data_IF_821716796311
#
_entry.id   IF_821716796311
#
_cell.length_a   1.000
_cell.length_b   1.000
_cell.length_c   1.000
_cell.angle_alpha   90.00
_cell.angle_beta   90.00
_cell.angle_gamma   90.00
#
_symmetry.space_group_name_H-M   'P 1'
#
loop_
_entity.id
_entity.type
_entity.pdbx_description
1 polymer ?
#
# COMPACT_ATOMS: atom_id res chain seq x y z
N UNK A 1 4.00 -3.97 -51.90
CA UNK A 1 4.88 -3.42 -51.04
C UNK A 1 4.12 -2.90 -49.46
N UNK A 2 4.18 -3.91 -48.72
CA UNK A 2 3.66 -3.10 -47.60
C UNK A 2 4.38 -2.93 -46.33
N UNK A 3 3.97 -1.10 -46.04
CA UNK A 3 4.74 -0.67 -45.64
C UNK A 3 4.11 -1.22 -43.59
N UNK A 4 5.28 -1.54 -43.28
CA UNK A 4 4.89 -2.30 -41.98
C UNK A 4 4.96 -0.57 -40.78
N UNK A 5 3.41 -0.43 -39.98
CA UNK A 5 2.79 0.17 -38.89
C UNK A 5 3.86 0.54 -38.13
N UNK A 6 4.45 1.21 -37.38
CA UNK A 6 5.03 1.45 -36.61
C UNK A 6 4.47 1.19 -34.92
N UNK A 7 3.59 0.37 -35.10
CA UNK A 7 2.88 0.13 -33.52
C UNK A 7 3.58 -1.14 -33.05
N UNK A 8 3.28 -1.21 -31.72
CA UNK A 8 4.13 -2.55 -30.90
C UNK A 8 5.70 -2.62 -30.81
N UNK A 9 6.31 -1.26 -30.25
CA UNK A 9 7.73 -1.12 -29.78
C UNK A 9 7.09 -2.19 -27.80
N UNK A 10 6.73 -3.35 -27.66
CA UNK A 10 6.37 -3.94 -26.41
C UNK A 10 6.80 -3.36 -25.53
N UNK A 11 6.19 -3.70 -24.16
CA UNK A 11 6.35 -3.78 -23.01
C UNK A 11 6.96 -4.82 -22.46
N UNK A 12 8.48 -4.74 -22.71
CA UNK A 12 10.00 -5.50 -22.38
C UNK A 12 9.84 -5.70 -21.03
N UNK A 13 9.36 -6.64 -19.99
CA UNK A 13 9.68 -6.62 -18.48
C UNK A 13 11.12 -6.98 -18.73
N UNK A 14 11.93 -6.18 -17.88
CA UNK A 14 13.57 -6.71 -17.98
C UNK A 14 13.77 -7.70 -17.03
N UNK A 15 14.39 -8.44 -17.94
CA UNK A 15 14.26 -10.33 -17.34
C UNK A 15 15.52 -10.13 -15.86
N UNK A 16 15.31 -8.98 -15.11
CA UNK A 16 16.13 -8.96 -13.88
C UNK A 16 15.31 -8.16 -12.78
N UNK A 17 15.84 -7.80 -11.63
CA UNK A 17 15.50 -6.75 -10.61
C UNK A 17 15.58 -5.47 -11.45
N UNK A 18 14.27 -4.49 -10.69
CA UNK A 18 14.42 -3.29 -11.15
C UNK A 18 14.67 -2.31 -9.89
N UNK A 19 15.24 -0.94 -9.95
CA UNK A 19 15.27 -0.11 -8.80
C UNK A 19 14.38 -0.20 -7.96
N UNK A 20 12.76 -0.51 -8.66
CA UNK A 20 11.63 -0.45 -7.82
C UNK A 20 11.48 -1.95 -6.56
N UNK A 21 12.14 -2.71 -7.11
CA UNK A 21 12.08 -3.84 -6.33
C UNK A 21 13.10 -3.42 -5.39
N UNK A 22 14.20 -2.91 -5.50
CA UNK A 22 15.16 -2.88 -4.85
C UNK A 22 14.55 -2.36 -3.38
N UNK A 23 13.63 -1.11 -4.10
CA UNK A 23 13.17 0.01 -3.05
C UNK A 23 12.15 -0.47 -2.64
N UNK A 24 11.24 -1.81 -2.63
CA UNK A 24 10.25 -2.81 -2.05
C UNK A 24 11.34 -3.32 -0.95
N UNK A 25 12.02 -4.21 -2.16
CA UNK A 25 13.01 -5.30 -0.55
C UNK A 25 13.26 -4.40 -0.17
N UNK A 26 13.81 -3.13 -0.01
CA UNK A 26 14.17 -2.49 1.59
C UNK A 26 13.33 -2.00 2.38
N UNK A 27 11.76 -2.21 2.19
CA UNK A 27 10.77 -2.17 2.89
C UNK A 27 11.02 -3.13 4.02
N UNK A 28 11.52 -4.28 3.90
CA UNK A 28 11.51 -5.34 5.03
C UNK A 28 12.68 -5.33 5.74
N UNK A 29 13.70 -4.90 5.79
CA UNK A 29 14.97 -4.92 6.68
C UNK A 29 14.53 -3.24 7.88
N UNK A 30 14.26 -2.32 6.70
CA UNK A 30 13.21 -1.24 7.55
C UNK A 30 12.22 -1.77 8.38
N UNK A 31 11.31 -2.79 7.79
CA UNK A 31 10.61 -3.27 9.30
C UNK A 31 11.20 -3.63 10.16
N UNK A 32 11.68 -4.67 10.13
CA UNK A 32 12.85 -5.44 11.13
C UNK A 32 13.80 -4.59 11.99
N UNK A 33 14.35 -3.11 11.48
CA UNK A 33 14.80 -2.32 11.85
C UNK A 33 13.71 -1.12 12.74
N UNK A 34 12.55 -1.08 12.03
CA UNK A 34 11.59 -0.48 13.10
C UNK A 34 11.18 -0.89 14.20
N UNK A 35 10.95 -2.38 14.51
CA UNK A 35 10.75 -3.30 15.82
C UNK A 35 11.92 -3.02 16.48
N UNK A 36 12.93 -3.59 16.09
CA UNK A 36 14.37 -3.28 16.59
C UNK A 36 14.67 -1.87 17.34
N UNK A 37 14.84 -0.81 16.91
CA UNK A 37 15.02 0.48 17.51
C UNK A 37 13.85 1.26 18.30
N UNK A 38 14.12 1.27 19.40
CA UNK A 38 13.31 2.15 20.95
C UNK A 38 13.14 3.30 20.64
N UNK A 39 14.10 4.15 20.06
CA UNK A 39 14.34 5.59 19.95
C UNK A 39 13.42 5.81 19.06
N UNK A 40 12.52 6.76 19.23
CA UNK A 40 10.92 7.66 18.57
C UNK A 40 11.76 8.28 17.23
N UNK A 41 12.60 9.01 17.73
CA UNK A 41 13.62 9.76 16.55
C UNK A 41 14.16 8.98 14.83
N UNK A 42 14.36 7.79 15.58
CA UNK A 42 14.66 6.77 14.30
C UNK A 42 13.55 5.88 13.82
N UNK A 43 12.85 5.46 14.73
CA UNK A 43 11.51 5.40 14.17
C UNK A 43 10.49 6.39 12.85
N UNK A 44 10.93 7.48 13.20
CA UNK A 44 10.40 8.58 12.65
C UNK A 44 10.91 8.61 11.37
N UNK A 45 12.62 8.25 11.26
CA UNK A 45 13.07 8.44 9.96
C UNK A 45 13.05 7.10 9.19
N UNK A 46 12.74 6.11 10.18
CA UNK A 46 12.22 4.77 8.94
C UNK A 46 11.34 5.00 8.37
N UNK A 47 9.90 5.51 8.99
CA UNK A 47 8.96 5.60 8.35
C UNK A 47 8.61 6.65 7.24
N UNK A 48 9.24 7.79 7.46
CA UNK A 48 9.65 9.23 6.48
C UNK A 48 10.45 8.13 5.21
N UNK A 49 11.61 7.49 5.69
CA UNK A 49 12.18 7.00 4.47
C UNK A 49 11.50 5.90 3.60
N UNK A 50 10.54 5.32 4.51
CA UNK A 50 9.88 4.23 3.56
C UNK A 50 8.38 4.52 2.91
N UNK A 51 7.87 6.04 3.49
CA UNK A 51 6.93 6.67 2.86
C UNK A 51 7.82 7.52 1.41
N UNK A 52 8.89 7.89 1.45
CA UNK A 52 9.68 8.39 0.41
C UNK A 52 9.70 7.29 -0.75
N UNK A 53 10.16 6.63 -0.43
CA UNK A 53 10.71 5.11 -1.19
C UNK A 53 9.30 4.74 -1.90
N UNK A 54 8.30 4.88 -1.39
CA UNK A 54 6.77 4.66 -1.84
C UNK A 54 6.64 5.66 -3.04
N UNK A 55 6.72 7.07 -2.53
CA UNK A 55 6.73 8.37 -3.40
C UNK A 55 7.50 8.12 -5.16
N UNK A 56 8.41 7.45 -4.99
CA UNK A 56 9.64 7.32 -5.66
C UNK A 56 9.34 6.37 -6.60
N UNK A 57 8.86 5.11 -6.26
CA UNK A 57 8.89 3.49 -6.96
C UNK A 57 7.97 4.14 -8.36
N UNK A 58 6.60 4.92 -7.73
CA UNK A 58 5.83 5.38 -8.78
C UNK A 58 6.42 5.77 -10.43
N UNK A 59 6.89 6.78 -9.88
CA UNK A 59 7.41 7.44 -11.50
C UNK A 59 8.36 6.87 -12.01
N UNK A 60 9.38 5.86 -11.32
CA UNK A 60 10.28 5.28 -11.71
C UNK A 60 10.15 3.81 -12.08
N UNK A 61 9.03 3.39 -11.53
CA UNK A 61 8.34 1.84 -12.56
C UNK A 61 7.72 2.62 -14.08
N UNK A 62 7.04 3.72 -13.85
CA UNK A 62 6.69 4.77 -15.08
C UNK A 62 7.80 4.57 -16.41
N UNK A 63 8.58 5.02 -15.82
CA UNK A 63 10.03 5.29 -16.78
C UNK A 63 10.83 4.42 -17.12
N UNK A 64 11.02 3.25 -16.02
CA UNK A 64 12.09 2.05 -16.79
C UNK A 64 11.63 0.91 -16.82
N UNK A 65 10.32 0.39 -16.85
CA UNK A 65 9.59 -0.84 -16.99
C UNK A 65 9.17 -1.10 -15.93
N UNK A 66 8.42 -2.64 -15.95
CA UNK A 66 8.43 -3.17 -14.91
C UNK A 66 8.37 -4.54 -14.73
N UNK A 67 9.30 -4.92 -13.48
CA UNK A 67 9.80 -6.62 -13.57
C UNK A 67 8.47 -7.40 -13.88
N UNK A 68 8.90 -8.57 -13.52
CA UNK A 68 7.89 -9.85 -13.03
C UNK A 68 8.21 -10.25 -11.60
N UNK A 69 9.09 -9.73 -11.04
CA UNK A 69 9.04 -10.08 -9.40
C UNK A 69 8.51 -8.91 -8.56
N UNK A 70 8.48 -7.39 -8.86
CA UNK A 70 7.97 -6.37 -8.38
C UNK A 70 6.27 -6.45 -8.07
N UNK A 71 5.40 -6.96 -8.59
CA UNK A 71 3.87 -7.34 -8.21
C UNK A 71 3.85 -8.37 -7.66
N UNK A 72 4.71 -9.25 -7.46
CA UNK A 72 4.66 -10.16 -6.10
C UNK A 72 5.35 -9.49 -5.01
N UNK A 73 6.40 -9.14 -4.91
CA UNK A 73 7.33 -8.56 -3.90
C UNK A 73 6.56 -7.46 -3.27
N UNK A 74 6.10 -6.35 -3.83
CA UNK A 74 5.50 -5.10 -3.66
C UNK A 74 4.65 -5.02 -2.38
N UNK A 75 3.65 -6.16 -2.52
CA UNK A 75 2.47 -6.29 -1.75
C UNK A 75 2.97 -7.02 -0.36
N UNK A 76 4.03 -8.16 -0.51
CA UNK A 76 4.64 -8.63 0.51
C UNK A 76 5.31 -7.74 1.55
N UNK A 77 6.49 -6.78 0.18
CA UNK A 77 7.17 -5.57 1.64
C UNK A 77 5.85 -4.91 2.33
N UNK A 78 5.09 -4.73 1.95
CA UNK A 78 4.26 -3.58 2.39
C UNK A 78 3.72 -4.43 3.35
N UNK A 79 2.75 -5.59 3.35
CA UNK A 79 2.38 -5.85 4.86
C UNK A 79 3.29 -6.42 5.52
N UNK A 80 4.67 -6.91 5.68
CA UNK A 80 5.68 -7.09 6.61
C UNK A 80 5.93 -5.68 7.15
N UNK A 81 6.23 -4.43 6.72
CA UNK A 81 6.08 -3.17 7.30
C UNK A 81 5.43 -2.72 8.12
N UNK A 82 4.02 -2.83 7.76
CA UNK A 82 2.53 -2.50 7.99
C UNK A 82 2.22 -3.53 9.43
N UNK A 83 2.69 -4.29 9.60
CA UNK A 83 2.74 -5.77 10.51
C UNK A 83 3.18 -5.71 11.93
N UNK A 84 4.67 -5.11 11.29
CA UNK A 84 5.69 -4.60 11.94
C UNK A 84 5.17 -3.36 12.46
N UNK A 85 4.60 -1.81 12.48
CA UNK A 85 4.00 -0.84 12.74
C UNK A 85 2.71 -0.87 13.30
N UNK A 86 2.07 -2.04 13.44
CA UNK A 86 0.70 -2.43 13.87
C UNK A 86 1.19 -2.86 15.32
N UNK A 87 2.41 -3.95 15.10
CA UNK A 87 2.57 -4.87 16.16
C UNK A 87 3.19 -4.11 17.09
N UNK A 88 3.97 -3.00 16.90
CA UNK A 88 4.69 -2.08 17.82
C UNK A 88 3.52 -1.11 18.23
N UNK A 89 2.40 -0.97 17.95
CA UNK A 89 1.22 0.06 18.22
C UNK A 89 0.45 -0.59 18.99
N UNK A 90 -0.08 -2.33 18.53
CA UNK A 90 -0.05 -3.30 19.43
C UNK A 90 0.09 -3.23 21.46
N UNK A 91 1.33 -3.66 21.20
CA UNK A 91 2.55 -3.69 22.44
C UNK A 91 2.18 -3.00 23.38
N UNK A 92 2.27 -1.57 22.23
CA UNK A 92 2.80 -0.56 23.40
C UNK A 92 1.16 -0.03 24.34
N UNK A 93 -0.33 -0.51 24.13
CA UNK A 93 -1.25 -0.73 24.70
C UNK A 93 -1.90 1.11 24.78
N UNK A 94 -1.52 1.70 23.67
CA UNK A 94 -2.02 3.06 23.71
C UNK A 94 -3.23 3.19 22.86
N UNK A 95 -3.59 2.01 21.40
CA UNK A 95 -5.30 2.23 21.24
C UNK A 95 -5.35 1.16 21.52
N UNK A 96 -6.72 0.99 21.35
CA UNK A 96 -7.65 -0.32 21.69
C UNK A 96 -7.41 -1.07 20.50
N UNK A 97 -7.96 -2.07 20.59
CA UNK A 97 -7.39 -3.62 19.47
C UNK A 97 -8.41 -2.96 18.42
N UNK A 98 -9.60 -2.70 18.90
CA UNK A 98 -10.55 -2.15 18.06
C UNK A 98 -10.42 -0.79 17.14
N UNK A 99 -9.59 -0.07 17.60
CA UNK A 99 -8.86 1.15 16.92
C UNK A 99 -8.15 0.71 16.22
N UNK A 100 -7.03 -0.05 16.13
CA UNK A 100 -5.93 -0.51 15.23
C UNK A 100 -6.66 -1.25 14.27
N UNK A 101 -8.00 -2.03 14.33
CA UNK A 101 -8.41 -2.86 13.50
C UNK A 101 -9.31 -1.53 12.57
N UNK A 102 -10.02 -0.88 13.15
CA UNK A 102 -10.13 0.82 11.79
C UNK A 102 -9.49 1.27 11.34
N UNK A 103 -8.28 1.52 11.69
CA UNK A 103 -7.55 1.69 10.93
C UNK A 103 -6.42 1.38 9.66
N UNK A 104 -6.94 -0.11 9.98
CA UNK A 104 -6.15 -1.33 8.84
C UNK A 104 -6.95 -1.84 7.94
N UNK A 105 -8.69 -1.28 8.21
CA UNK A 105 -10.03 -1.62 7.69
C UNK A 105 -9.59 -1.94 6.56
N UNK A 106 -8.97 -1.08 4.95
CA UNK A 106 -9.13 -0.99 4.42
C UNK A 106 -8.19 -2.04 3.48
N UNK A 107 -6.75 -2.12 4.20
CA UNK A 107 -5.94 -3.20 3.75
C UNK A 107 -6.27 -4.34 4.47
N UNK A 108 -7.15 -5.12 5.11
CA UNK A 108 -8.01 -6.22 5.15
C UNK A 108 -8.56 -6.03 4.27
N UNK A 109 -9.60 -5.31 3.73
CA UNK A 109 -10.76 -5.55 2.93
C UNK A 109 -10.24 -5.78 1.88
N UNK A 110 -8.73 -4.91 0.80
CA UNK A 110 -7.79 -4.77 0.02
C UNK A 110 -7.54 -6.31 0.10
N UNK A 111 -6.79 -7.04 0.93
CA UNK A 111 -6.43 -8.40 1.33
C UNK A 111 -7.38 -9.64 0.81
N UNK A 112 -7.95 -9.47 1.51
CA UNK A 112 -9.52 -10.37 1.26
C UNK A 112 -10.32 -10.08 -0.10
N UNK A 113 -10.45 -9.19 -0.63
CA UNK A 113 -10.84 -8.82 -1.81
C UNK A 113 -9.94 -9.21 -3.03
N UNK A 114 -8.22 -9.12 -2.73
CA UNK A 114 -7.38 -9.73 -3.74
C UNK A 114 -7.21 -11.70 -3.63
N UNK A 115 -7.35 -12.25 -2.16
CA UNK A 115 -7.83 -13.67 -2.30
C UNK A 115 -9.19 -14.09 -3.09
N UNK A 116 -9.84 -13.32 -2.89
CA UNK A 116 -10.91 -13.24 -3.53
C UNK A 116 -11.22 -13.49 -4.79
N UNK A 117 -10.45 -12.91 -5.44
CA UNK A 117 -9.89 -12.64 -6.93
C UNK A 117 -9.00 -13.61 -7.68
N UNK A 118 -8.38 -14.15 -6.79
CA UNK A 118 -7.09 -15.12 -6.87
C UNK A 118 -7.84 -16.24 -7.13
N UNK A 119 -8.76 -16.65 -6.01
CA UNK A 119 -9.61 -18.02 -6.55
C UNK A 119 -10.99 -18.37 -7.41
N UNK A 120 -10.77 -16.66 -7.72
CA UNK A 120 -12.49 -17.31 -9.01
C UNK A 120 -12.04 -16.75 -9.46
N UNK A 121 -11.17 -16.79 -10.66
CA UNK A 121 -10.22 -16.50 -12.16
C UNK A 121 -10.66 -15.67 -12.66
N UNK A 122 -11.45 -14.78 -12.08
CA UNK A 122 -11.77 -13.41 -12.84
C UNK A 122 -10.87 -12.63 -12.27
N UNK A 123 -9.91 -12.11 -13.26
CA UNK A 123 -9.23 -10.65 -12.71
C UNK A 123 -10.04 -9.64 -12.63
N UNK A 124 -9.84 -9.12 -11.87
CA UNK A 124 -10.94 -8.08 -11.54
C UNK A 124 -9.48 -6.79 -11.65
N UNK A 125 -9.15 -6.16 -12.34
CA UNK A 125 -8.17 -4.95 -12.53
C UNK A 125 -8.94 -3.90 -12.21
N UNK A 126 -8.97 -3.54 -10.57
CA UNK A 126 -9.98 -2.18 -10.34
C UNK A 126 -8.69 -0.91 -10.61
N UNK A 127 -9.17 -0.02 -10.86
CA UNK A 127 -8.13 1.49 -11.29
C UNK A 127 -8.11 1.64 -9.75
N UNK A 128 -6.55 1.78 -9.87
CA UNK A 128 -6.17 2.60 -8.64
C UNK A 128 -6.60 4.07 -8.35
N UNK A 129 -7.68 4.50 -7.05
CA UNK A 129 -8.28 5.43 -7.24
C UNK A 129 -7.54 6.82 -6.14
N UNK A 130 -8.23 7.71 -6.14
CA UNK A 130 -7.19 8.99 -5.12
C UNK A 130 -7.64 8.52 -3.20
N UNK A 131 -8.96 7.87 -3.73
CA UNK A 131 -9.53 7.50 -2.24
C UNK A 131 -8.24 6.51 -1.49
N UNK A 132 -7.98 5.86 -2.35
CA UNK A 132 -7.20 4.74 -1.32
C UNK A 132 -5.62 5.71 -0.94
N UNK A 133 -5.27 6.80 -1.68
CA UNK A 133 -3.90 7.61 -1.28
C UNK A 133 -4.34 8.45 0.15
N UNK A 134 -5.71 8.64 0.13
CA UNK A 134 -5.90 9.61 1.12
C UNK A 134 -6.11 8.66 2.60
N UNK A 135 -6.35 6.94 2.52
CA UNK A 135 -5.97 6.25 3.57
C UNK A 135 -4.89 6.29 4.10
N UNK A 136 -3.56 6.19 2.70
CA UNK A 136 -2.69 5.89 3.46
C UNK A 136 -1.78 6.84 3.94
N UNK A 137 -2.22 8.14 3.75
CA UNK A 137 -1.82 9.21 4.48
C UNK A 137 -2.53 9.38 5.45
N UNK A 138 -3.65 9.29 6.02
CA UNK A 138 -4.20 8.77 7.34
C UNK A 138 -3.47 7.86 8.22
N UNK A 139 -3.07 6.92 8.01
CA UNK A 139 -2.14 5.91 8.09
C UNK A 139 -1.01 6.09 8.72
N UNK A 140 -0.26 6.70 7.68
CA UNK A 140 0.92 7.76 8.25
C UNK A 140 0.89 9.07 9.34
N UNK A 141 0.14 9.30 9.19
CA UNK A 141 -0.16 10.33 10.27
C UNK A 141 -0.77 9.87 11.91
N UNK A 142 -1.61 8.98 11.50
CA UNK A 142 -1.54 7.77 12.87
C UNK A 142 -0.74 7.55 13.38
N UNK A 143 0.19 6.75 12.57
CA UNK A 143 1.53 6.16 12.99
C UNK A 143 2.97 7.31 13.41
N UNK A 144 2.79 8.27 12.89
CA UNK A 144 3.50 9.68 13.30
C UNK A 144 2.82 9.95 14.65
N UNK A 145 2.06 10.29 14.69
CA UNK A 145 0.85 10.41 16.15
C UNK A 145 1.46 9.57 17.24
N UNK A 146 1.28 8.53 16.98
CA UNK A 146 1.87 7.15 17.85
C UNK A 146 2.96 7.57 18.30
N UNK A 147 3.97 7.18 17.61
CA UNK A 147 5.65 7.66 18.06
C UNK A 147 6.50 8.68 18.41
N UNK A 148 5.34 10.11 18.58
CA UNK A 148 5.42 11.37 19.09
C UNK A 148 4.78 11.47 20.32
N UNK A 149 3.82 10.36 20.18
CA UNK A 149 2.95 10.06 21.60
C UNK A 149 1.74 11.29 21.54
N UNK A 150 1.46 11.78 20.77
CA UNK A 150 0.44 13.08 20.28
C UNK A 150 -0.89 12.93 21.10
N UNK A 151 -1.42 14.18 22.25
CA UNK A 151 -3.15 13.44 22.67
C UNK A 151 -4.12 13.07 21.75
N UNK A 152 -3.90 13.42 20.00
CA UNK A 152 -4.48 13.41 19.02
C UNK A 152 -4.55 12.62 18.73
N UNK A 153 -3.56 11.29 18.83
CA UNK A 153 -3.87 9.95 18.41
C UNK A 153 -4.94 8.68 18.33
N UNK A 154 -5.82 8.98 19.57
CA UNK A 154 -7.02 8.33 19.35
C UNK A 154 -8.43 9.23 17.93
N UNK A 155 -7.97 10.46 18.07
CA UNK A 155 -8.91 11.49 16.91
C UNK A 155 -8.19 11.16 15.63
N UNK A 156 -7.46 11.10 15.56
CA UNK A 156 -6.91 10.46 13.69
C UNK A 156 -7.39 9.15 13.74
N UNK A 157 -6.48 7.94 14.99
CA UNK A 157 -7.15 6.70 14.17
C UNK A 157 -8.90 6.47 14.00
N UNK A 158 -9.43 7.47 14.45
CA UNK A 158 -10.83 7.20 14.52
C UNK A 158 -11.34 8.11 13.17
N UNK A 159 -10.68 9.44 12.82
CA UNK A 159 -10.85 9.97 11.34
C UNK A 159 -9.75 9.14 9.99
N UNK A 160 -9.04 8.53 10.36
CA UNK A 160 -8.45 7.71 9.33
C UNK A 160 -8.86 6.23 9.48
N UNK A 161 -10.03 6.02 10.26
CA UNK A 161 -11.03 4.38 10.01
C UNK A 161 -12.69 4.72 9.00
N UNK A 162 -12.69 6.57 9.55
CA UNK A 162 -14.12 7.08 8.95
C UNK A 162 -13.45 7.16 7.21
N UNK A 163 -12.04 8.03 7.32
CA UNK A 163 -11.57 7.48 5.56
C UNK A 163 -11.46 6.29 5.15
N UNK A 164 -10.97 5.36 5.75
CA UNK A 164 -10.73 3.70 5.16
C UNK A 164 -12.61 3.31 4.52
N UNK A 165 -13.02 3.86 5.64
CA UNK A 165 -14.63 3.06 5.45
C UNK A 165 -15.39 3.95 4.13
N UNK A 166 -15.18 5.47 3.79
CA UNK A 166 -15.85 6.34 2.82
C UNK A 166 -15.29 5.88 1.44
N UNK A 167 -13.58 5.28 1.39
CA UNK A 167 -12.82 4.53 0.35
C UNK A 167 -13.05 3.62 0.26
N UNK A 168 -13.40 2.60 1.10
CA UNK A 168 -14.42 1.16 0.83
C UNK A 168 -15.77 1.05 0.11
N UNK A 169 -16.42 2.32 0.68
CA UNK A 169 -17.95 2.27 0.25
C UNK A 169 -17.59 3.19 -1.61
N UNK A 170 -16.87 3.90 -1.81
CA UNK A 170 -16.11 4.76 -2.99
C UNK A 170 -16.25 2.92 -4.45
N UNK A 171 -15.18 2.80 -3.50
CA UNK A 171 -14.58 1.12 -3.92
C UNK A 171 -16.04 0.39 -4.30
N UNK A 172 -16.82 0.04 -3.69
CA UNK A 172 -18.35 -1.08 -3.63
C UNK A 172 -19.09 -0.22 -4.91
N UNK A 173 -18.93 1.59 -4.76
CA UNK A 173 -20.02 1.69 -5.85
C UNK A 173 -19.42 1.90 -7.16
N UNK A 174 -18.10 1.14 -7.27
CA UNK A 174 -17.92 2.14 -8.56
C UNK A 174 -17.16 0.23 -9.05
N UNK A 175 -17.25 -0.71 -8.73
CA UNK A 175 -16.78 -2.40 -8.74
C UNK A 175 -17.78 -2.54 -9.56
N UNK A 176 -19.43 -2.20 -9.63
CA UNK A 176 -20.20 -3.09 -10.49
C UNK A 176 -20.33 -2.13 -11.83
N UNK A 177 -19.68 -1.07 -11.79
CA UNK A 177 -19.88 -0.18 -13.00
C UNK A 177 -18.46 -0.86 -14.23
N UNK A 178 -17.62 -0.84 -13.79
CA UNK A 178 -16.56 -1.60 -14.55
C UNK A 178 -16.79 -2.58 -15.20
N UNK A 179 -17.77 -3.73 -14.64
CA UNK A 179 -18.24 -4.96 -15.00
C UNK A 179 -18.90 -4.24 -16.50
N UNK A 180 -19.51 -3.51 -16.65
CA UNK A 180 -20.32 -2.97 -17.99
C UNK A 180 -19.52 -2.95 -19.17
N UNK A 181 -17.95 -2.64 -19.46
CA UNK A 181 -17.37 -2.13 -20.67
C UNK A 181 -16.54 -3.33 -21.04
N UNK A 182 -16.52 -4.45 -20.64
CA UNK A 182 -15.74 -5.62 -21.38
C UNK A 182 -16.10 -6.39 -21.95
N UNK A 183 -17.73 -6.04 -21.88
CA UNK A 183 -18.89 -6.75 -22.79
C UNK A 183 -19.94 -5.96 -24.03
N UNK A 184 -19.39 -6.65 -25.04
CA UNK A 184 -19.99 -5.45 -26.57
C UNK A 184 -18.85 -4.94 -26.96
#
# INVERSE_FOLDING_TARGET
>A
MSEASPAQKGEQGRKGWTEADLMSALRIPLAAAFVLVSHTGWRLAIVGAAALTDLLDGPLARRRGSSPYGPVLDPIADKVFMAAAVGVVAFSGRLAPYEIVGVLLRDIVATLAFFATFFSDQPRAIPARWSGKAVTVAQILTLVAFLVGSPYLRPIAWATTIIAVIAIWDYLRVAPRAQRRVGH
#
